data_IF_781586735940
#
_entry.id   IF_781586735940
#
_cell.length_a   1.000
_cell.length_b   1.000
_cell.length_c   1.000
_cell.angle_alpha   90.00
_cell.angle_beta   90.00
_cell.angle_gamma   90.00
#
_symmetry.space_group_name_H-M   'P 1'
#
loop_
_entity.id
_entity.type
_entity.pdbx_description
1 polymer ?
#
# COMPACT_ATOMS: atom_id res chain seq x y z
N UNK A 1 -34.58 -0.42 4.07
CA UNK A 1 -34.48 0.47 3.78
C UNK A 1 -32.97 1.05 4.67
N UNK A 2 -33.20 1.08 6.30
CA UNK A 2 -32.09 1.45 7.48
C UNK A 2 -31.07 0.89 7.28
N UNK A 3 -30.46 -0.17 6.40
CA UNK A 3 -29.25 -0.60 6.12
C UNK A 3 -28.08 0.35 4.98
N UNK A 4 -29.26 0.50 3.95
CA UNK A 4 -29.13 1.61 2.80
C UNK A 4 -28.65 2.94 3.47
N UNK A 5 -29.49 3.28 4.07
CA UNK A 5 -29.07 5.02 4.82
C UNK A 5 -27.92 4.87 5.71
N UNK A 6 -27.47 3.82 6.52
CA UNK A 6 -26.63 3.59 7.09
C UNK A 6 -25.24 3.32 6.10
N UNK A 7 -25.11 3.15 5.16
CA UNK A 7 -24.20 2.79 3.89
C UNK A 7 -23.87 4.32 2.93
N UNK A 8 -25.15 4.78 2.72
CA UNK A 8 -25.03 5.94 2.13
C UNK A 8 -23.88 7.14 3.28
N UNK A 9 -24.29 7.27 4.85
CA UNK A 9 -24.28 8.32 5.67
C UNK A 9 -23.00 7.81 6.03
N UNK A 10 -22.28 6.69 6.09
CA UNK A 10 -21.02 5.79 5.86
C UNK A 10 -20.18 6.65 4.66
N UNK A 11 -20.71 6.31 3.43
CA UNK A 11 -20.26 6.94 2.17
C UNK A 11 -19.58 8.08 2.29
N UNK A 12 -20.55 9.37 2.54
CA UNK A 12 -20.56 10.56 2.64
C UNK A 12 -19.79 11.15 3.76
N UNK A 13 -19.93 10.53 4.79
CA UNK A 13 -18.62 10.80 6.29
C UNK A 13 -17.22 10.35 5.44
N UNK A 14 -17.36 9.30 4.64
CA UNK A 14 -15.82 9.01 4.07
C UNK A 14 -15.66 9.61 3.04
N UNK A 15 -16.07 10.35 1.99
CA UNK A 15 -15.73 11.24 1.23
C UNK A 15 -15.69 12.60 1.61
N UNK A 16 -16.14 13.39 3.09
CA UNK A 16 -15.78 14.48 3.50
C UNK A 16 -15.01 14.16 4.28
N UNK A 17 -13.42 13.26 4.46
CA UNK A 17 -12.92 12.76 5.05
C UNK A 17 -11.62 13.22 4.23
N UNK A 18 -12.34 13.62 2.89
CA UNK A 18 -10.96 12.92 1.51
C UNK A 18 -10.68 11.33 1.41
N UNK A 19 -11.64 10.15 1.97
CA UNK A 19 -11.63 9.14 1.04
C UNK A 19 -11.68 9.51 -0.01
N UNK A 20 -10.59 9.00 -0.96
CA UNK A 20 -10.57 9.03 -2.52
C UNK A 20 -10.90 7.35 -2.50
N UNK A 21 -12.11 7.52 -3.54
CA UNK A 21 -13.38 6.10 -4.12
C UNK A 21 -12.11 5.34 -5.24
N UNK A 22 -11.85 3.93 -4.96
CA UNK A 22 -11.21 3.49 -5.29
C UNK A 22 -12.11 2.01 -6.67
N UNK A 23 -11.94 1.82 -7.58
CA UNK A 23 -12.92 1.40 -8.70
C UNK A 23 -12.69 0.26 -9.10
N UNK A 24 -10.88 0.05 -9.28
CA UNK A 24 -10.63 -1.73 -9.29
C UNK A 24 -9.52 -1.94 -8.54
N UNK A 25 -8.97 -3.05 -8.76
CA UNK A 25 -7.56 -3.47 -8.39
C UNK A 25 -6.76 -2.57 -9.37
N UNK A 26 -5.71 -2.03 -8.47
CA UNK A 26 -4.53 -1.24 -9.20
C UNK A 26 -4.99 0.14 -9.14
N UNK A 27 -5.87 0.20 -9.33
CA UNK A 27 -6.73 1.68 -9.32
C UNK A 27 -5.71 2.65 -8.58
N UNK A 28 -5.78 2.38 -7.63
CA UNK A 28 -4.53 4.10 -6.28
C UNK A 28 -4.03 2.94 -5.55
N UNK A 29 -2.76 2.76 -5.20
CA UNK A 29 -1.80 2.52 -4.52
C UNK A 29 -1.12 3.28 -3.57
N UNK A 30 -0.98 2.71 -2.21
CA UNK A 30 0.02 3.45 -1.48
C UNK A 30 1.20 2.46 -1.27
N UNK A 31 2.15 3.43 -1.20
CA UNK A 31 3.78 2.60 -0.83
C UNK A 31 4.33 3.39 0.09
N UNK A 32 4.82 2.74 1.23
CA UNK A 32 6.05 3.50 2.65
C UNK A 32 7.33 2.30 2.59
N UNK A 33 8.08 3.28 3.39
CA UNK A 33 9.40 2.50 3.98
C UNK A 33 9.38 2.67 5.32
N UNK A 34 9.38 1.68 6.13
CA UNK A 34 9.57 1.70 7.08
C UNK A 34 10.60 1.54 7.78
N UNK A 35 11.77 1.72 8.70
CA UNK A 35 12.94 1.31 9.56
C UNK A 35 12.46 0.26 10.29
N UNK A 36 13.10 -1.24 10.09
CA UNK A 36 12.61 -1.79 11.10
C UNK A 36 13.52 -1.91 12.19
N UNK A 37 14.78 -2.18 12.40
CA UNK A 37 15.80 -1.95 13.10
C UNK A 37 17.04 -2.17 12.61
N UNK A 38 18.09 -2.30 13.46
CA UNK A 38 19.25 -2.80 13.26
C UNK A 38 20.01 -4.00 13.99
N UNK A 39 20.46 -4.89 13.00
CA UNK A 39 20.84 -6.33 12.81
C UNK A 39 22.53 -6.40 13.23
N UNK A 40 22.52 -6.64 14.06
CA UNK A 40 24.59 -7.00 14.18
C UNK A 40 25.20 -7.65 13.07
N UNK A 41 26.07 -7.39 12.36
CA UNK A 41 26.68 -8.18 10.79
C UNK A 41 25.77 -7.66 9.80
N UNK A 42 24.54 -7.30 9.90
CA UNK A 42 23.61 -6.83 8.64
C UNK A 42 23.95 -5.43 8.54
N UNK A 43 23.18 -4.61 9.37
CA UNK A 43 23.26 -3.25 9.51
C UNK A 43 21.73 -2.71 9.74
N UNK A 44 21.86 -1.38 9.12
CA UNK A 44 20.05 -1.52 9.17
C UNK A 44 19.16 -1.77 8.25
N UNK A 45 18.05 -2.35 8.80
CA UNK A 45 16.97 -3.18 7.79
C UNK A 45 15.38 -1.90 7.76
N UNK A 46 15.21 -1.57 6.55
CA UNK A 46 13.93 -1.38 6.26
C UNK A 46 13.17 -1.95 5.39
N UNK A 47 11.80 -1.74 5.63
CA UNK A 47 10.92 -2.54 5.14
C UNK A 47 9.74 -1.30 4.01
N UNK A 48 10.43 -1.70 2.77
CA UNK A 48 8.90 -1.31 1.82
C UNK A 48 7.70 -1.91 1.98
N UNK A 49 6.62 -1.04 2.06
CA UNK A 49 5.23 -1.95 1.92
C UNK A 49 4.25 -1.09 0.90
N UNK A 50 3.64 -2.04 0.41
CA UNK A 50 2.71 -1.89 -0.61
C UNK A 50 1.20 -2.26 -0.53
N UNK A 51 0.34 -1.36 -0.83
CA UNK A 51 -0.64 -1.82 -0.56
C UNK A 51 -1.64 -1.57 -1.79
N UNK A 52 -2.64 -1.89 -2.11
CA UNK A 52 -3.42 -1.67 -3.15
C UNK A 52 -4.91 -1.52 -2.60
N UNK A 53 -5.36 -0.07 -2.55
CA UNK A 53 -6.43 0.52 -1.56
C UNK A 53 -8.10 -0.38 -2.32
N UNK A 54 -8.30 -0.84 -3.21
CA UNK A 54 -9.28 -1.10 -3.60
C UNK A 54 -9.25 -2.82 -2.63
N UNK A 55 -8.72 -3.43 -3.19
CA UNK A 55 -8.50 -4.87 -3.03
C UNK A 55 -7.93 -5.35 -1.68
N UNK A 56 -7.36 -4.38 -1.10
CA UNK A 56 -6.35 -4.38 0.58
C UNK A 56 -5.20 -5.67 0.36
N UNK A 57 -5.03 -5.90 -1.21
CA UNK A 57 -3.88 -6.73 -1.21
C UNK A 57 -2.30 -6.06 -0.85
N UNK A 58 -1.32 -6.38 -0.16
CA UNK A 58 -0.03 -5.89 0.34
C UNK A 58 0.72 -6.82 0.09
N UNK A 59 2.00 -6.39 -0.03
CA UNK A 59 3.41 -7.23 -0.25
C UNK A 59 4.24 -6.37 0.38
N UNK A 60 4.83 -6.54 0.99
CA UNK A 60 6.47 -6.52 2.06
C UNK A 60 7.21 -6.95 2.09
N UNK A 61 8.60 -6.47 1.07
CA UNK A 61 10.52 -6.49 1.09
C UNK A 61 10.92 -5.74 2.03
N UNK A 62 12.08 -6.78 2.28
CA UNK A 62 12.89 -6.39 3.43
C UNK A 62 14.02 -5.63 2.80
N UNK A 63 14.88 -4.82 2.58
CA UNK A 63 16.10 -4.14 2.31
C UNK A 63 16.96 -3.84 3.29
N UNK A 64 18.39 -3.48 2.76
CA UNK A 64 18.94 -2.84 4.06
C UNK A 64 19.45 -1.02 3.65
N UNK A 65 19.30 -0.55 2.59
CA UNK A 65 18.80 1.05 2.58
C UNK A 65 17.81 1.06 2.26
N UNK A 66 17.71 2.16 2.19
CA UNK A 66 16.58 3.60 1.79
C UNK A 66 16.78 4.58 0.93
N UNK A 67 16.80 3.64 -0.45
CA UNK A 67 16.70 5.21 -1.37
C UNK A 67 15.79 4.68 -2.19
N UNK A 68 15.61 5.98 -3.87
CA UNK A 68 14.37 5.58 -4.50
C UNK A 68 14.17 4.26 -5.82
N UNK A 69 15.73 3.48 -5.82
CA UNK A 69 15.78 2.68 -6.52
C UNK A 69 15.05 1.32 -5.73
N UNK A 70 15.43 1.12 -4.37
CA UNK A 70 14.56 0.36 -3.42
C UNK A 70 13.16 0.14 -3.28
N UNK A 71 12.56 1.42 -3.64
CA UNK A 71 11.06 1.69 -3.66
C UNK A 71 11.02 1.47 -5.26
N UNK A 72 11.62 1.66 -6.81
CA UNK A 72 11.44 1.57 -7.67
C UNK A 72 11.41 -0.48 -7.97
N UNK A 73 12.35 -1.04 -7.15
CA UNK A 73 12.56 -2.55 -7.05
C UNK A 73 11.08 -3.10 -6.98
N UNK A 74 11.00 -2.58 -5.57
CA UNK A 74 9.64 -3.21 -5.22
C UNK A 74 8.48 -3.06 -6.12
N UNK A 75 8.22 -1.90 -7.24
CA UNK A 75 7.23 -1.90 -7.70
C UNK A 75 7.77 -2.93 -9.18
N UNK A 76 8.96 -3.10 -9.88
CA UNK A 76 9.00 -3.79 -10.82
C UNK A 76 9.22 -5.26 -10.40
N UNK A 77 9.68 -5.89 -9.22
CA UNK A 77 9.96 -7.16 -8.90
C UNK A 77 8.53 -7.73 -8.29
N UNK A 78 7.81 -6.97 -7.77
CA UNK A 78 6.24 -7.39 -6.87
C UNK A 78 5.67 -7.28 -7.59
N UNK A 79 4.94 -5.63 -7.57
CA UNK A 79 3.94 -5.21 -7.91
C UNK A 79 3.46 -5.43 -9.00
N UNK A 80 3.97 -4.90 -10.51
CA UNK A 80 3.90 -4.68 -11.48
C UNK A 80 3.24 -6.42 -12.06
N UNK A 81 4.23 -7.30 -11.84
CA UNK A 81 4.18 -8.70 -12.67
C UNK A 81 3.04 -9.25 -11.76
N UNK A 82 2.59 -8.76 -10.91
CA UNK A 82 0.88 -9.11 -10.43
C UNK A 82 0.04 -8.55 -10.67
N UNK A 83 0.08 -7.20 -10.58
CA UNK A 83 -1.12 -6.73 -11.40
C UNK A 83 -1.54 -6.74 -13.40
N UNK A 84 -0.17 -7.09 -13.92
CA UNK A 84 -0.01 -6.95 -15.01
C UNK A 84 -0.03 -8.46 -15.50
N UNK A 85 -0.33 -9.50 -14.89
CA UNK A 85 -1.13 -11.14 -15.06
C UNK A 85 -2.42 -11.00 -15.35
#
# INVERSE_FOLDING_TARGET
ENQLQALEKAKASREAHGEIETHHPGYLCAQDSYYVGHIKGIGKIYQQTFIDTYSRLAFAKVYTEKNSLIAADMLNDKVLPFFDS
#
